data_IF_870124537399
#
_entry.id   IF_870124537399
#
_cell.length_a   1.000
_cell.length_b   1.000
_cell.length_c   1.000
_cell.angle_alpha   90.00
_cell.angle_beta   90.00
_cell.angle_gamma   90.00
#
_symmetry.space_group_name_H-M   'P 1'
#
loop_
_entity.id
_entity.type
_entity.pdbx_description
1 polymer ?
#
# COMPACT_ATOMS: atom_id res chain seq x y z
N UNK A 1 -61.93 20.87 -71.98
CA UNK A 1 -60.53 21.26 -72.66
C UNK A 1 -59.77 21.29 -71.48
N UNK A 2 -58.51 20.76 -72.04
CA UNK A 2 -57.24 20.31 -72.52
C UNK A 2 -56.35 19.95 -72.53
N UNK A 3 -55.81 18.85 -72.51
CA UNK A 3 -53.95 18.18 -72.80
C UNK A 3 -53.34 18.72 -71.65
N UNK A 4 -52.13 18.19 -71.50
CA UNK A 4 -50.90 17.85 -71.10
C UNK A 4 -50.26 18.71 -70.06
N UNK A 5 -49.18 18.36 -69.60
CA UNK A 5 -47.99 17.26 -69.76
C UNK A 5 -47.19 17.48 -68.45
N UNK A 6 -46.56 16.13 -68.64
CA UNK A 6 -45.43 15.77 -67.68
C UNK A 6 -44.19 16.76 -67.44
N UNK A 7 -43.75 16.84 -65.74
CA UNK A 7 -41.98 17.12 -66.05
C UNK A 7 -41.54 16.28 -64.01
N UNK A 8 -41.50 15.01 -64.55
CA UNK A 8 -40.26 14.75 -63.37
C UNK A 8 -39.03 15.39 -63.60
N UNK A 9 -39.25 16.23 -62.20
CA UNK A 9 -37.28 16.72 -61.49
C UNK A 9 -37.20 16.20 -60.51
N UNK A 10 -35.86 14.62 -60.18
CA UNK A 10 -35.63 14.39 -59.09
C UNK A 10 -35.04 15.51 -58.24
N UNK A 11 -35.26 16.27 -57.22
CA UNK A 11 -34.50 17.69 -56.22
C UNK A 11 -34.01 15.97 -55.18
N UNK A 12 -32.71 15.89 -55.14
CA UNK A 12 -31.60 15.01 -54.26
C UNK A 12 -32.16 15.76 -52.98
N UNK A 13 -31.79 14.90 -51.45
CA UNK A 13 -31.88 14.99 -50.49
C UNK A 13 -30.23 15.51 -50.29
N UNK A 14 -29.52 16.61 -50.14
CA UNK A 14 -28.29 16.60 -49.68
C UNK A 14 -28.40 16.58 -48.17
N UNK A 15 -27.65 15.44 -47.46
CA UNK A 15 -27.74 15.47 -45.69
C UNK A 15 -26.78 16.11 -45.86
N UNK A 16 -26.73 17.18 -45.15
CA UNK A 16 -25.33 17.77 -44.69
C UNK A 16 -24.52 17.41 -43.72
N UNK A 17 -23.42 16.77 -43.90
CA UNK A 17 -22.44 15.66 -43.43
C UNK A 17 -21.59 17.11 -42.05
N UNK A 18 -21.95 16.69 -41.17
CA UNK A 18 -21.42 17.67 -40.37
C UNK A 18 -19.81 16.86 -39.43
N UNK A 19 -19.09 17.99 -39.99
CA UNK A 19 -17.74 17.44 -39.64
C UNK A 19 -17.64 17.31 -37.90
N UNK A 20 -17.57 15.14 -37.81
CA UNK A 20 -17.75 15.10 -36.13
C UNK A 20 -16.05 15.64 -35.92
N UNK A 21 -16.42 16.55 -35.13
CA UNK A 21 -15.22 17.27 -34.27
C UNK A 21 -14.20 16.27 -33.76
N UNK A 22 -13.42 14.86 -33.53
CA UNK A 22 -12.70 14.39 -33.18
C UNK A 22 -11.73 15.70 -31.90
N UNK A 23 -12.48 14.96 -30.90
CA UNK A 23 -11.96 15.38 -29.39
C UNK A 23 -10.79 14.56 -29.78
N UNK A 24 -9.61 15.48 -29.69
CA UNK A 24 -8.36 14.97 -29.67
C UNK A 24 -8.28 15.23 -27.82
N UNK A 25 -8.64 13.52 -27.59
CA UNK A 25 -8.07 13.18 -26.24
C UNK A 25 -6.82 14.25 -25.32
N UNK A 26 -6.59 15.09 -25.07
CA UNK A 26 -5.42 15.24 -24.44
C UNK A 26 -4.50 14.12 -23.89
N UNK A 27 -3.10 14.10 -24.19
CA UNK A 27 -2.14 13.49 -23.76
C UNK A 27 -2.40 13.44 -22.02
N UNK A 28 -2.71 12.86 -21.03
CA UNK A 28 -2.48 12.96 -19.55
C UNK A 28 -1.14 13.34 -19.58
N UNK A 29 -0.28 14.13 -19.13
CA UNK A 29 1.16 14.27 -18.85
C UNK A 29 1.71 12.90 -18.19
N UNK A 30 2.59 12.14 -18.65
CA UNK A 30 3.54 10.86 -18.61
C UNK A 30 3.73 10.97 -16.84
N UNK A 31 3.76 10.62 -16.14
CA UNK A 31 4.24 10.56 -14.50
C UNK A 31 5.67 10.76 -14.85
N UNK A 32 6.07 12.09 -14.37
CA UNK A 32 7.41 12.60 -14.60
C UNK A 32 8.31 11.34 -13.54
N UNK A 33 9.11 10.45 -13.87
CA UNK A 33 9.71 9.76 -13.19
C UNK A 33 11.16 10.57 -12.40
N UNK A 34 11.04 9.99 -11.03
CA UNK A 34 12.22 10.53 -10.46
C UNK A 34 12.71 10.08 -9.92
N UNK A 35 14.02 9.53 -10.41
CA UNK A 35 15.20 8.93 -10.68
C UNK A 35 15.82 8.81 -9.17
N UNK A 36 16.26 10.12 -8.54
CA UNK A 36 16.63 10.06 -6.77
C UNK A 36 16.03 9.70 -6.19
N UNK A 37 14.74 9.78 -6.21
CA UNK A 37 13.38 9.06 -4.75
C UNK A 37 13.58 7.91 -5.46
N UNK A 38 13.26 7.20 -6.59
CA UNK A 38 13.35 6.09 -6.63
C UNK A 38 14.43 5.19 -6.18
N UNK A 39 15.69 5.72 -6.49
CA UNK A 39 16.84 5.32 -5.88
C UNK A 39 16.91 5.21 -4.40
N UNK A 40 16.59 6.31 -4.06
CA UNK A 40 16.74 6.57 -2.17
C UNK A 40 15.66 5.92 -1.09
N UNK A 41 14.22 4.88 -2.23
CA UNK A 41 13.59 4.04 -1.67
C UNK A 41 13.83 2.88 -1.89
N UNK A 42 14.79 2.26 -2.38
CA UNK A 42 15.71 1.28 -3.11
C UNK A 42 14.73 0.74 -4.10
N UNK A 43 13.75 1.67 -5.03
CA UNK A 43 13.24 1.29 -5.80
C UNK A 43 13.95 -0.19 -6.80
N UNK A 44 13.28 -0.72 -7.57
CA UNK A 44 13.18 -1.43 -9.54
C UNK A 44 12.87 -0.27 -10.04
N UNK A 45 12.94 -0.65 -11.51
CA UNK A 45 12.29 -0.24 -12.96
C UNK A 45 10.93 -0.30 -12.18
N UNK A 46 10.17 -0.48 -11.55
CA UNK A 46 8.74 -0.98 -11.48
C UNK A 46 8.24 -0.25 -10.53
N UNK A 47 9.15 0.85 -9.82
CA UNK A 47 8.60 0.97 -8.40
C UNK A 47 8.91 0.39 -6.72
N UNK A 48 8.98 -0.67 -7.44
CA UNK A 48 8.93 -1.52 -6.35
C UNK A 48 10.17 -1.70 -5.55
N UNK A 49 9.94 -2.79 -4.51
CA UNK A 49 11.28 -3.29 -3.68
C UNK A 49 10.89 -4.74 -2.91
N UNK A 50 11.51 -5.60 -2.70
CA UNK A 50 11.22 -6.50 -1.61
C UNK A 50 11.57 -6.45 -0.27
N UNK A 51 10.55 -7.15 0.42
CA UNK A 51 10.11 -7.01 2.06
C UNK A 51 10.32 -8.04 3.00
N UNK A 52 9.83 -8.38 3.89
CA UNK A 52 9.42 -9.57 5.05
C UNK A 52 7.95 -8.51 5.39
N UNK A 53 6.66 -9.42 5.03
CA UNK A 53 5.74 -9.13 5.93
C UNK A 53 5.52 -10.33 6.97
N UNK A 54 5.26 -9.80 7.98
CA UNK A 54 5.24 -10.57 9.38
C UNK A 54 3.79 -10.58 9.27
N UNK A 55 2.93 -11.75 9.92
CA UNK A 55 1.53 -11.65 10.13
C UNK A 55 1.68 -11.90 12.28
N UNK A 56 1.49 -11.06 12.81
CA UNK A 56 1.06 -11.39 13.86
C UNK A 56 0.03 -12.48 14.90
N UNK A 57 -0.01 -12.90 15.01
CA UNK A 57 -0.68 -14.11 15.87
C UNK A 57 -0.91 -14.47 17.30
N UNK A 58 -2.03 -14.78 18.35
CA UNK A 58 -2.16 -14.85 19.41
C UNK A 58 -1.25 -16.58 19.82
N UNK A 59 0.10 -16.04 20.47
CA UNK A 59 0.91 -17.13 21.14
C UNK A 59 -0.18 -18.07 22.20
N UNK A 60 0.90 -19.21 22.87
CA UNK A 60 0.39 -20.02 23.67
C UNK A 60 0.18 -19.27 24.79
N UNK A 61 1.61 -18.32 25.09
CA UNK A 61 1.39 -17.73 26.52
C UNK A 61 0.43 -16.90 26.87
N UNK A 62 -0.42 -17.04 27.81
CA UNK A 62 -1.60 -15.98 28.49
C UNK A 62 -1.23 -15.62 29.78
N UNK A 63 -1.14 -14.05 29.61
CA UNK A 63 -0.81 -13.42 31.12
C UNK A 63 -1.73 -12.75 31.91
N UNK A 64 -2.46 -13.48 32.81
CA UNK A 64 -3.18 -13.65 33.36
C UNK A 64 -3.16 -11.72 34.38
N UNK A 65 -2.43 -11.51 34.85
CA UNK A 65 -1.83 -10.16 35.77
C UNK A 65 -1.45 -9.22 34.51
N UNK A 66 -2.56 -8.12 35.14
CA UNK A 66 -2.52 -7.20 34.07
C UNK A 66 -2.03 -6.06 34.00
N UNK A 67 -0.83 -5.83 35.28
CA UNK A 67 0.39 -4.86 35.51
C UNK A 67 1.44 -5.76 34.41
N UNK A 68 1.81 -7.25 34.66
CA UNK A 68 2.90 -7.73 33.26
C UNK A 68 2.34 -7.10 32.06
N UNK A 69 1.06 -7.69 31.80
CA UNK A 69 0.55 -7.21 30.42
C UNK A 69 0.72 -6.32 29.99
N UNK A 70 0.46 -4.60 30.78
CA UNK A 70 0.38 -3.73 30.37
C UNK A 70 1.73 -3.39 29.92
N UNK A 71 2.32 -3.27 31.03
CA UNK A 71 4.07 -3.77 31.06
C UNK A 71 4.74 -4.28 29.33
N UNK A 72 4.48 -5.52 29.18
CA UNK A 72 4.80 -6.24 27.64
C UNK A 72 4.29 -5.05 26.61
N UNK A 73 3.11 -4.78 26.64
CA UNK A 73 2.49 -4.46 25.19
C UNK A 73 2.85 -2.69 25.10
N UNK A 74 3.39 -2.00 26.45
CA UNK A 74 4.23 -1.06 26.40
C UNK A 74 5.58 -0.69 25.51
N UNK A 75 6.56 -1.78 25.73
CA UNK A 75 7.39 -2.71 25.28
C UNK A 75 7.07 -2.69 23.98
N UNK A 76 6.12 -3.52 23.38
CA UNK A 76 6.26 -3.79 21.97
C UNK A 76 5.87 -2.20 21.05
N UNK A 77 4.94 -1.42 21.85
CA UNK A 77 4.78 -0.37 20.90
C UNK A 77 5.96 0.89 21.16
N UNK A 78 6.90 0.72 21.96
CA UNK A 78 8.24 1.23 22.15
C UNK A 78 9.32 0.54 21.47
N UNK A 79 9.38 -0.58 21.18
CA UNK A 79 10.33 -1.30 19.96
C UNK A 79 9.52 -1.14 18.73
N UNK A 80 8.44 -0.80 18.14
CA UNK A 80 7.84 -0.42 17.16
C UNK A 80 8.35 1.01 16.92
N UNK A 81 8.37 1.77 17.56
CA UNK A 81 8.82 3.19 17.75
C UNK A 81 10.29 3.12 16.88
N UNK A 82 10.60 2.52 17.91
CA UNK A 82 12.27 2.39 17.57
C UNK A 82 12.72 1.22 16.43
N UNK A 83 11.84 0.61 15.62
CA UNK A 83 12.39 0.26 14.63
C UNK A 83 11.55 0.90 13.50
N UNK A 84 10.63 1.18 13.60
CA UNK A 84 10.29 2.54 12.54
C UNK A 84 11.26 3.45 12.76
N UNK A 85 11.80 4.54 13.49
CA UNK A 85 12.86 5.24 13.74
C UNK A 85 13.97 4.95 12.45
N UNK A 86 13.92 3.72 13.17
CA UNK A 86 15.35 3.09 12.29
C UNK A 86 15.19 3.04 10.42
N UNK A 87 13.82 2.84 9.89
CA UNK A 87 13.70 3.13 8.68
C UNK A 87 13.31 0.99 8.82
N UNK A 88 13.88 0.35 9.79
CA UNK A 88 13.50 -0.90 9.49
C UNK A 88 11.82 -1.57 9.53
N UNK A 89 10.76 -1.04 10.47
CA UNK A 89 9.42 -0.92 10.53
C UNK A 89 9.20 -0.07 9.59
N UNK A 90 8.16 -0.29 8.02
CA UNK A 90 7.70 0.63 7.12
C UNK A 90 6.61 0.63 7.35
N UNK A 91 5.07 -0.45 8.00
CA UNK A 91 3.96 -0.32 8.07
C UNK A 91 3.93 -1.35 9.34
N UNK A 92 3.09 -0.66 10.31
CA UNK A 92 2.25 -1.78 11.53
C UNK A 92 1.12 -1.91 11.58
N UNK A 93 0.20 -2.04 11.88
CA UNK A 93 -0.83 -2.23 12.45
C UNK A 93 -2.21 -3.13 12.75
N UNK A 94 -3.33 -3.54 13.72
CA UNK A 94 -3.94 -4.20 14.05
C UNK A 94 -4.44 -4.99 12.83
N UNK A 95 -4.50 -6.57 12.88
CA UNK A 95 -6.08 -6.68 11.88
C UNK A 95 -6.87 -7.10 12.31
N UNK A 96 -8.39 -7.55 11.88
CA UNK A 96 -9.24 -8.04 12.23
C UNK A 96 -9.76 -9.27 13.31
N UNK A 97 -8.34 -9.59 14.11
CA UNK A 97 -8.59 -10.77 15.21
C UNK A 97 -8.78 -11.93 13.65
N UNK A 98 -9.38 -12.25 13.18
CA UNK A 98 -9.39 -13.66 12.43
C UNK A 98 -8.45 -14.17 12.25
N UNK A 99 -8.92 -15.84 12.69
CA UNK A 99 -8.09 -16.92 12.51
C UNK A 99 -6.99 -16.39 13.84
N UNK A 100 -7.29 -15.51 15.14
CA UNK A 100 -5.93 -15.36 15.91
C UNK A 100 -4.86 -13.89 15.11
N UNK A 101 -5.45 -13.95 13.79
CA UNK A 101 -4.59 -12.87 13.38
C UNK A 101 -4.60 -11.45 14.54
N UNK A 102 -3.65 -10.85 14.77
CA UNK A 102 -3.57 -9.71 15.53
C UNK A 102 -3.27 -8.55 14.91
N UNK A 103 -2.24 -8.43 13.99
CA UNK A 103 -1.73 -7.39 13.79
C UNK A 103 -0.90 -7.74 12.52
N UNK A 104 -0.32 -6.94 11.40
CA UNK A 104 0.65 -7.35 10.61
C UNK A 104 2.26 -6.16 11.04
N UNK A 105 3.23 -6.79 10.42
CA UNK A 105 4.50 -5.46 10.02
C UNK A 105 5.00 -6.12 8.65
N UNK A 106 5.80 -4.80 8.37
CA UNK A 106 6.47 -4.36 7.00
C UNK A 106 7.72 -4.34 7.42
N UNK A 107 8.67 -5.05 7.15
CA UNK A 107 10.01 -5.07 7.45
C UNK A 107 10.77 -5.12 6.22
N UNK A 108 11.65 -3.68 6.28
CA UNK A 108 12.24 -2.89 5.45
C UNK A 108 13.64 -3.78 4.72
N UNK A 109 13.54 -5.40 4.72
CA UNK A 109 14.67 -6.01 4.26
C UNK A 109 13.96 -7.00 3.40
N UNK A 110 14.99 -7.72 2.44
CA UNK A 110 14.64 -8.85 1.73
C UNK A 110 14.48 -10.30 2.38
N UNK A 111 15.49 -10.43 3.57
CA UNK A 111 15.56 -11.49 4.38
C UNK A 111 14.97 -11.66 5.49
N UNK A 112 14.57 -12.77 5.41
CA UNK A 112 13.95 -13.53 6.85
C UNK A 112 14.49 -13.94 7.84
N UNK A 113 15.62 -13.84 7.55
CA UNK A 113 16.72 -14.44 9.08
C UNK A 113 16.81 -12.66 9.30
N UNK A 114 17.03 -11.89 8.54
CA UNK A 114 17.26 -10.70 9.24
C UNK A 114 15.91 -9.90 9.68
N UNK A 115 14.92 -10.08 9.33
CA UNK A 115 13.22 -10.12 9.91
C UNK A 115 12.93 -10.37 11.30
N UNK A 116 13.35 -11.33 11.11
CA UNK A 116 13.29 -12.16 12.51
C UNK A 116 14.05 -11.77 13.72
N UNK A 117 15.40 -11.26 13.08
CA UNK A 117 15.84 -10.40 14.23
C UNK A 117 15.94 -9.36 15.02
N UNK A 118 15.27 -9.13 14.04
CA UNK A 118 14.32 -7.55 14.34
C UNK A 118 13.24 -7.69 15.25
N UNK A 119 12.69 -9.05 14.66
CA UNK A 119 10.94 -8.72 15.57
C UNK A 119 11.26 -9.74 16.91
N UNK A 120 12.27 -10.53 16.92
CA UNK A 120 12.81 -11.11 17.77
C UNK A 120 12.94 -10.44 19.29
N UNK A 121 13.11 -8.92 18.91
CA UNK A 121 13.42 -7.97 20.02
C UNK A 121 11.93 -7.32 20.72
N UNK A 122 10.80 -7.33 20.35
CA UNK A 122 9.25 -7.47 20.58
C UNK A 122 9.10 -8.13 21.54
N UNK A 123 9.05 -7.64 22.76
CA UNK A 123 8.45 -7.96 24.36
C UNK A 123 7.28 -9.34 23.95
N UNK A 124 6.56 -9.13 23.03
CA UNK A 124 5.00 -9.95 23.35
C UNK A 124 5.81 -11.10 21.93
N UNK A 125 6.83 -10.86 21.23
CA UNK A 125 7.05 -12.11 20.80
C UNK A 125 8.31 -13.00 21.72
N UNK A 126 9.07 -12.20 22.89
CA UNK A 126 10.05 -12.98 23.47
C UNK A 126 9.52 -13.43 24.60
N UNK A 127 8.11 -12.68 25.29
CA UNK A 127 7.26 -13.52 26.00
C UNK A 127 6.23 -14.29 25.68
N UNK A 128 6.42 -15.17 23.93
CA UNK A 128 5.20 -15.86 23.81
C UNK A 128 4.00 -15.41 23.90
N UNK A 129 3.72 -14.14 24.23
CA UNK A 129 1.83 -13.47 24.17
C UNK A 129 1.65 -13.74 22.61
N UNK A 130 2.79 -13.41 21.62
CA UNK A 130 2.31 -13.85 20.62
C UNK A 130 3.51 -14.26 19.41
N UNK A 131 2.94 -14.82 18.35
CA UNK A 131 3.44 -15.48 17.66
C UNK A 131 3.97 -14.43 16.16
N UNK A 132 4.74 -15.11 14.85
CA UNK A 132 4.82 -14.55 14.22
C UNK A 132 5.31 -15.26 12.96
N UNK A 133 4.67 -15.05 11.74
CA UNK A 133 4.52 -16.01 10.49
C UNK A 133 5.37 -14.95 9.50
N UNK A 134 6.55 -15.06 8.33
CA UNK A 134 7.07 -14.79 7.89
C UNK A 134 6.90 -14.74 6.46
N UNK A 135 6.91 -14.19 6.07
CA UNK A 135 6.53 -13.66 4.45
C UNK A 135 7.44 -13.17 3.14
N UNK A 136 7.98 -13.20 2.75
CA UNK A 136 8.35 -12.52 1.37
C UNK A 136 7.50 -11.73 0.98
N UNK A 137 7.57 -10.65 0.67
CA UNK A 137 6.79 -9.67 -0.04
C UNK A 137 7.04 -8.32 -1.08
N UNK A 138 6.93 -8.51 -2.20
CA UNK A 138 7.21 -7.59 -3.11
C UNK A 138 5.82 -6.67 -3.21
N UNK A 139 6.39 -5.28 -2.52
CA UNK A 139 5.67 -4.47 -2.38
C UNK A 139 6.35 -2.70 -3.03
N UNK A 140 5.07 -2.28 -3.45
CA UNK A 140 6.15 -0.26 -3.36
C UNK A 140 7.09 -0.32 -3.05
N UNK A 141 7.77 0.56 -3.48
CA UNK A 141 8.98 1.15 -2.76
C UNK A 141 8.51 2.82 -1.73
N UNK A 142 7.45 2.95 -2.02
CA UNK A 142 6.61 3.85 -1.26
C UNK A 142 6.08 3.76 -0.42
N UNK A 143 6.13 2.58 0.00
CA UNK A 143 5.89 1.81 1.70
C UNK A 143 6.94 2.47 2.36
N UNK A 144 7.92 2.95 2.03
CA UNK A 144 9.43 3.66 2.73
C UNK A 144 9.00 4.56 2.94
N UNK A 145 7.88 5.70 2.86
CA UNK A 145 8.17 6.78 2.95
C UNK A 145 6.52 7.09 4.08
N UNK A 146 5.63 6.09 4.25
CA UNK A 146 4.84 5.76 5.12
C UNK A 146 5.25 6.08 6.36
N UNK A 147 6.09 5.85 7.31
CA UNK A 147 6.31 6.70 8.50
C UNK A 147 6.68 7.85 8.38
N UNK A 148 7.50 8.42 7.72
CA UNK A 148 7.52 9.74 7.57
C UNK A 148 5.92 10.64 7.29
N UNK A 149 5.42 9.99 6.10
CA UNK A 149 4.01 10.71 6.15
C UNK A 149 2.72 10.74 6.87
N UNK A 150 2.93 9.38 7.65
CA UNK A 150 2.18 8.94 9.19
C UNK A 150 2.51 10.12 10.21
N UNK A 151 3.99 10.69 10.09
CA UNK A 151 4.38 11.28 11.51
C UNK A 151 3.92 13.40 11.19
N UNK A 152 3.62 12.87 9.93
CA UNK A 152 2.93 14.58 9.44
C UNK A 152 1.41 14.40 10.04
N UNK A 153 0.61 13.45 9.15
CA UNK A 153 -0.57 13.27 9.40
C UNK A 153 -1.71 12.96 10.94
N UNK A 154 -0.37 12.61 11.70
CA UNK A 154 -0.90 11.87 13.33
C UNK A 154 -1.41 13.29 13.87
N UNK A 155 -2.50 13.19 14.76
CA UNK A 155 -2.11 14.75 15.60
C UNK A 155 -1.29 14.23 16.83
N UNK A 156 -0.60 15.16 17.01
CA UNK A 156 0.58 15.16 18.07
C UNK A 156 -0.93 14.77 19.37
N UNK A 157 -0.83 13.75 20.03
CA UNK A 157 -1.54 13.76 21.86
C UNK A 157 -0.52 13.90 22.66
#
# INVERSE_FOLDING_TARGET
>A
MSKKMLAVLSGALLFAMQPASAQTKAAEPAPHYDAELAKSLGADERGMRPYVLVILKTGPKNIEDKAERAKIFEGHFANMGKLAAEKKLVVAGPLDGKEGRRGIFVMATPDIEQAKAWVNTDPVIISGVMEADFHKLYGSAALMMVTDVHNKIQKKQ
#
